data_IF_356844969174
#
_entry.id   IF_356844969174
#
_cell.length_a   1.000
_cell.length_b   1.000
_cell.length_c   1.000
_cell.angle_alpha   90.00
_cell.angle_beta   90.00
_cell.angle_gamma   90.00
#
_symmetry.space_group_name_H-M   'P 1'
#
loop_
_entity.id
_entity.type
_entity.pdbx_description
1 polymer ?
#
# COMPACT_ATOMS: atom_id res chain seq x y z
N UNK A 1 -0.64 2.39 10.73
CA UNK A 1 -1.33 3.23 9.68
C UNK A 1 -0.29 4.63 8.77
N UNK A 2 -0.71 4.22 7.68
CA UNK A 2 -0.48 5.23 6.94
C UNK A 2 -1.05 6.44 6.18
N UNK A 3 -0.20 7.60 6.46
CA UNK A 3 -0.59 8.83 5.63
C UNK A 3 0.50 9.39 4.68
N UNK A 4 0.23 10.40 4.26
CA UNK A 4 0.64 11.15 2.83
C UNK A 4 0.56 12.73 3.03
N UNK A 5 1.67 13.23 3.68
CA UNK A 5 1.62 14.49 3.92
C UNK A 5 1.20 15.47 3.00
N UNK A 6 0.41 16.06 3.11
CA UNK A 6 -0.32 17.19 2.04
C UNK A 6 0.74 18.61 1.43
N UNK A 7 1.68 18.42 2.52
CA UNK A 7 2.92 19.56 1.96
C UNK A 7 3.69 18.92 1.30
N UNK A 8 3.71 17.22 0.67
CA UNK A 8 4.62 16.84 -0.45
C UNK A 8 5.18 17.39 -1.27
N UNK A 9 5.56 18.12 -1.48
CA UNK A 9 6.46 18.66 -3.74
C UNK A 9 5.71 17.76 -4.24
N UNK A 10 5.80 16.41 -4.50
CA UNK A 10 4.95 15.68 -5.33
C UNK A 10 3.94 15.63 -5.86
N UNK A 11 3.01 15.90 -3.80
CA UNK A 11 1.34 16.33 -4.24
C UNK A 11 1.07 17.86 -4.94
N UNK A 12 2.06 18.95 -5.46
CA UNK A 12 1.70 20.25 -5.98
C UNK A 12 1.57 19.85 -7.55
N UNK A 13 1.79 18.88 -8.05
CA UNK A 13 1.80 18.56 -9.27
C UNK A 13 1.22 17.57 -9.60
N UNK A 14 0.85 16.77 -8.77
CA UNK A 14 -0.10 14.96 -8.68
C UNK A 14 -1.23 15.46 -7.91
N UNK A 15 -2.76 16.53 -8.18
CA UNK A 15 -2.42 17.07 -9.56
C UNK A 15 -2.24 18.96 -8.93
N UNK A 16 -2.28 19.66 -9.91
CA UNK A 16 -2.01 21.11 -9.42
C UNK A 16 -3.91 21.72 -9.24
N UNK A 17 -3.95 22.07 -7.93
CA UNK A 17 -5.48 22.54 -7.30
C UNK A 17 -6.34 20.89 -7.47
N UNK A 18 -5.96 19.99 -7.22
CA UNK A 18 -6.59 18.83 -6.84
C UNK A 18 -5.78 17.21 -6.55
N UNK A 19 -4.92 17.54 -5.36
CA UNK A 19 -3.65 16.61 -5.01
C UNK A 19 -4.62 15.37 -4.73
N UNK A 20 -3.96 14.14 -5.25
CA UNK A 20 -4.30 13.22 -5.30
C UNK A 20 -2.82 12.09 -5.13
N UNK A 21 -2.70 11.15 -4.64
CA UNK A 21 -1.40 10.57 -3.84
C UNK A 21 -1.68 9.29 -4.76
N UNK A 22 -0.29 9.43 -5.71
CA UNK A 22 0.13 8.60 -6.99
C UNK A 22 0.01 7.33 -6.48
N UNK A 23 -0.90 6.13 -7.21
CA UNK A 23 -0.88 4.76 -7.20
C UNK A 23 0.26 4.30 -6.97
N UNK A 24 1.76 4.77 -7.51
CA UNK A 24 2.85 4.17 -7.03
C UNK A 24 3.36 4.31 -5.65
N UNK A 25 3.23 5.57 -5.20
CA UNK A 25 3.29 5.91 -4.18
C UNK A 25 2.51 5.09 -3.12
N UNK A 26 1.62 4.73 -3.53
CA UNK A 26 0.62 3.99 -2.56
C UNK A 26 1.48 2.53 -2.49
N UNK A 27 1.59 1.92 -3.49
CA UNK A 27 2.15 0.37 -3.64
C UNK A 27 3.77 0.33 -2.84
N UNK A 28 4.50 2.11 -3.19
CA UNK A 28 5.50 1.81 -2.33
C UNK A 28 5.66 1.60 -0.68
N UNK A 29 4.66 2.19 0.21
CA UNK A 29 4.19 2.54 1.21
C UNK A 29 3.84 0.92 1.56
N UNK A 30 3.00 0.35 1.04
CA UNK A 30 2.31 -1.19 1.13
C UNK A 30 3.48 -2.24 1.24
N UNK A 31 4.94 -1.97 -0.23
CA UNK A 31 5.65 -2.94 -0.34
C UNK A 31 6.55 -2.13 0.94
N UNK A 32 7.25 -1.39 1.77
CA UNK A 32 7.89 -0.97 3.17
C UNK A 32 6.90 -2.00 4.34
N UNK A 33 5.69 -1.62 4.78
CA UNK A 33 5.11 -2.01 5.50
C UNK A 33 4.83 -4.03 5.27
N UNK A 34 5.25 -4.33 4.06
CA UNK A 34 4.99 -5.89 3.75
C UNK A 34 6.42 -6.44 4.62
N UNK A 35 7.86 -5.84 3.86
CA UNK A 35 8.77 -6.30 4.34
C UNK A 35 9.16 -6.15 5.87
N UNK A 36 8.75 -4.50 6.45
CA UNK A 36 8.66 -4.52 7.83
C UNK A 36 7.97 -5.63 8.68
N UNK A 37 6.80 -5.85 8.45
CA UNK A 37 6.20 -7.01 8.92
C UNK A 37 7.23 -8.28 8.54
N UNK A 38 7.68 -8.27 7.60
CA UNK A 38 8.71 -9.67 7.21
C UNK A 38 10.05 -9.52 7.22
N UNK A 39 10.67 -9.23 8.18
CA UNK A 39 11.62 -8.43 7.91
C UNK A 39 12.86 -9.70 7.33
N UNK A 40 12.94 -10.99 7.23
CA UNK A 40 13.87 -11.31 6.42
C UNK A 40 13.38 -12.32 5.36
N UNK A 41 12.15 -11.56 4.70
CA UNK A 41 11.90 -11.50 3.23
C UNK A 41 11.94 -10.39 2.66
N UNK A 42 12.25 -10.51 1.34
CA UNK A 42 12.46 -9.36 -0.16
C UNK A 42 11.37 -9.18 -0.56
N UNK A 43 10.35 -8.25 -0.72
CA UNK A 43 9.23 -8.15 -2.06
C UNK A 43 9.74 -8.16 -3.18
N UNK A 44 9.90 -9.32 -4.05
CA UNK A 44 10.43 -9.33 -5.69
C UNK A 44 9.29 -8.79 -6.38
N UNK A 45 8.16 -8.95 -6.31
CA UNK A 45 7.07 -8.33 -7.12
C UNK A 45 5.74 -8.07 -6.53
N UNK A 46 4.83 -7.45 -7.01
CA UNK A 46 3.68 -6.41 -7.12
C UNK A 46 2.98 -7.16 -8.10
N UNK A 47 2.04 -7.67 -8.21
CA UNK A 47 0.79 -8.17 -8.95
C UNK A 47 -0.44 -8.08 -8.39
N UNK A 48 -1.78 -7.91 -9.26
CA UNK A 48 -3.09 -7.32 -9.41
C UNK A 48 -3.17 -6.31 -8.62
N UNK A 49 -2.31 -4.99 -8.60
CA UNK A 49 -2.57 -3.77 -8.08
C UNK A 49 -4.10 -3.59 -8.90
N UNK A 50 -4.64 -3.15 -8.12
CA UNK A 50 -5.97 -2.11 -8.04
C UNK A 50 -6.07 -0.80 -7.60
N UNK A 51 -6.71 -0.04 -8.01
CA UNK A 51 -6.67 1.64 -7.58
C UNK A 51 -8.14 1.87 -8.20
N UNK A 52 -9.35 1.87 -6.20
CA UNK A 52 -10.70 1.76 -7.01
C UNK A 52 -10.41 3.44 -6.62
N UNK A 53 -10.27 4.14 -5.73
CA UNK A 53 -10.63 5.40 -5.11
C UNK A 53 -9.41 6.46 -5.22
N UNK A 54 -9.64 7.38 -5.27
CA UNK A 54 -8.62 8.14 -5.12
C UNK A 54 -8.17 8.82 -2.99
N UNK A 55 -6.86 8.46 -2.95
CA UNK A 55 -6.51 8.74 -1.90
C UNK A 55 -6.16 10.35 -1.66
N UNK A 56 -6.38 11.17 -0.85
CA UNK A 56 -6.43 12.27 -0.81
C UNK A 56 -5.05 12.73 0.21
N UNK A 57 -4.75 13.47 0.13
CA UNK A 57 -3.47 13.66 1.32
C UNK A 57 -3.80 14.02 2.73
N UNK A 58 -3.41 13.58 3.78
CA UNK A 58 -3.35 13.79 5.13
C UNK A 58 -4.65 12.69 5.58
N UNK A 59 -5.18 11.71 4.80
CA UNK A 59 -5.74 10.58 5.24
C UNK A 59 -4.84 10.06 6.06
N UNK A 60 -5.93 9.10 6.65
CA UNK A 60 -4.75 8.17 7.66
C UNK A 60 -5.73 6.85 6.67
N UNK A 61 -4.93 6.17 6.57
CA UNK A 61 -4.96 4.92 5.64
C UNK A 61 -4.91 3.52 6.65
N UNK A 62 -5.71 2.58 6.80
CA UNK A 62 -4.99 1.36 7.37
C UNK A 62 -4.51 0.31 6.11
N UNK A 63 -3.57 -0.44 6.42
CA UNK A 63 -2.62 -1.26 5.66
C UNK A 63 -2.99 -2.39 6.47
N UNK A 64 -4.05 -3.26 5.95
CA UNK A 64 -4.26 -4.84 6.41
C UNK A 64 -3.68 -5.49 4.98
N UNK A 65 -2.87 -6.34 6.04
CA UNK A 65 -2.25 -7.43 5.28
C UNK A 65 -2.65 -8.70 5.73
N UNK A 66 -2.96 -9.78 4.67
CA UNK A 66 -3.46 -11.46 4.44
C UNK A 66 -2.08 -12.00 4.12
N UNK A 67 -1.45 -12.71 4.49
CA UNK A 67 -0.21 -13.25 3.82
C UNK A 67 -0.63 -14.78 3.74
N UNK A 68 -0.52 -15.26 2.24
CA UNK A 68 -0.95 -16.44 1.99
C UNK A 68 -0.48 -17.58 2.39
N UNK A 69 -0.69 -18.43 3.39
CA UNK A 69 0.01 -19.20 3.96
C UNK A 69 -0.50 -19.72 5.11
N UNK A 70 -1.04 -20.76 5.52
CA UNK A 70 -2.34 -20.92 6.97
C UNK A 70 -0.98 -22.15 7.72
N UNK A 71 0.41 -22.11 7.98
CA UNK A 71 1.11 -23.02 8.49
C UNK A 71 2.31 -22.39 9.43
N UNK A 72 3.20 -22.57 9.70
CA UNK A 72 4.75 -22.12 10.33
C UNK A 72 5.76 -21.63 9.50
N UNK A 73 5.37 -21.49 8.25
CA UNK A 73 6.12 -21.09 7.18
C UNK A 73 6.19 -19.53 7.28
N UNK A 74 7.21 -18.84 6.40
CA UNK A 74 7.20 -17.79 6.17
C UNK A 74 6.06 -17.67 5.01
N UNK A 75 5.80 -16.47 4.49
CA UNK A 75 4.72 -16.29 3.64
C UNK A 75 5.09 -16.14 2.44
N UNK A 76 5.22 -16.81 0.86
CA UNK A 76 5.69 -16.69 0.19
C UNK A 76 4.64 -15.32 -0.86
N UNK A 77 3.24 -14.81 -0.08
CA UNK A 77 2.86 -14.05 -1.00
C UNK A 77 1.54 -13.47 -0.01
N UNK A 78 1.82 -12.09 0.06
CA UNK A 78 1.13 -11.29 0.87
C UNK A 78 -0.12 -10.37 -0.03
N UNK A 79 -1.17 -10.29 0.79
CA UNK A 79 -2.42 -9.91 0.07
C UNK A 79 -2.91 -8.21 0.84
N UNK A 80 -2.53 -7.11 0.16
CA UNK A 80 -2.70 -5.97 1.00
C UNK A 80 -3.89 -5.13 0.46
N UNK A 81 -4.76 -4.71 1.60
CA UNK A 81 -5.31 -3.52 1.12
C UNK A 81 -5.59 -2.47 1.65
N UNK A 82 -5.34 -1.27 1.23
CA UNK A 82 -5.89 0.29 1.91
C UNK A 82 -6.77 0.65 2.25
N UNK A 83 -6.89 0.68 3.00
CA UNK A 83 -8.87 1.49 3.61
C UNK A 83 -8.84 2.71 4.44
N UNK A 84 -10.08 3.16 3.93
CA UNK A 84 -10.07 4.19 4.72
C UNK A 84 -11.77 4.41 5.46
N UNK A 85 -12.03 3.85 6.80
CA UNK A 85 -13.17 3.31 7.33
C UNK A 85 -13.35 2.11 6.58
N UNK A 86 -14.95 1.82 6.08
CA UNK A 86 -14.79 0.59 5.75
C UNK A 86 -14.59 0.55 4.27
N UNK A 87 -14.32 1.44 3.13
CA UNK A 87 -14.00 1.65 2.14
C UNK A 87 -12.34 1.57 2.14
N UNK A 88 -12.65 0.23 0.85
CA UNK A 88 -11.02 -0.17 0.13
C UNK A 88 -10.82 0.57 -0.96
N UNK A 89 -9.59 1.47 -0.74
CA UNK A 89 -9.02 2.39 -2.04
C UNK A 89 -8.57 1.30 -2.87
N UNK A 90 -7.47 0.67 -2.19
CA UNK A 90 -6.47 0.28 -3.12
C UNK A 90 -6.26 -1.43 -2.41
N UNK A 91 -5.72 -2.06 -3.46
CA UNK A 91 -5.48 -3.57 -3.39
C UNK A 91 -3.90 -3.74 -4.22
N UNK A 92 -3.28 -4.51 -4.01
CA UNK A 92 -1.99 -5.27 -4.44
C UNK A 92 -1.81 -6.36 -3.30
N UNK A 93 -1.64 -7.57 -4.27
CA UNK A 93 -0.74 -9.01 -4.04
C UNK A 93 0.98 -8.78 -3.91
N UNK A 94 1.99 -9.66 -3.02
CA UNK A 94 3.32 -8.57 -3.09
C UNK A 94 3.69 -10.26 -2.95
N UNK A 95 5.13 -10.83 -3.96
CA UNK A 95 5.06 -11.89 -3.64
C UNK A 95 6.64 -11.94 -2.86
N UNK A 96 7.07 -13.12 -2.06
CA UNK A 96 8.31 -12.24 -1.40
C UNK A 96 9.32 -13.22 -1.71
N UNK A 97 10.18 -13.24 -1.32
CA UNK A 97 11.79 -14.41 -1.63
C UNK A 97 12.98 -14.08 -0.24
#
# INVERSE_FOLDING_TARGET
MLRFPGHAPLLADHFPGAPRVPGSCLLEAMRRAVEEAFPSRRVRAVRRARFRHFVLPDSDLLCRMEPEDRGDALPSEVRCRLLHGDACLAEAVFSLE
#
